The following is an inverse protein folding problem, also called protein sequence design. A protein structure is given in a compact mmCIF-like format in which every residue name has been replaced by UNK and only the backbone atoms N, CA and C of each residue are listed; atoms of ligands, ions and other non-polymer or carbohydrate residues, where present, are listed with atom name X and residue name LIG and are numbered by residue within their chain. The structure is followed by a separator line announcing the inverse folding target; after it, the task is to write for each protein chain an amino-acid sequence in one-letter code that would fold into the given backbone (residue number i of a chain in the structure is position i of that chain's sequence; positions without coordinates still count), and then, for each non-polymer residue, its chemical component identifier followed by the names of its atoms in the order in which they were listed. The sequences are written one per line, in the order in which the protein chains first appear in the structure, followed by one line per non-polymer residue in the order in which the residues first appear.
data_IF_435568531642
#
_entry.id   IF_435568531642
#
_cell.length_a   1.000
_cell.length_b   1.000
_cell.length_c   1.000
_cell.angle_alpha   90.00
_cell.angle_beta   90.00
_cell.angle_gamma   90.00
#
_symmetry.space_group_name_H-M   'P 1'
#
loop_
_entity.id
_entity.type
_entity.pdbx_description
1 polymer ?
#
# COMPACT_ATOMS: atom_id res chain seq x y z
N UNK A 1 -3.98 11.38 -9.02
CA UNK A 1 -5.47 10.89 -8.90
C UNK A 1 -4.83 10.70 -7.23
N UNK A 2 -6.11 11.61 -6.27
CA UNK A 2 -6.13 11.25 -5.42
C UNK A 2 -6.95 9.87 -4.60
N UNK A 3 -6.62 9.31 -3.72
CA UNK A 3 -7.20 7.96 -3.06
C UNK A 3 -7.62 8.07 -1.67
N UNK A 4 -8.73 7.48 -1.11
CA UNK A 4 -8.92 7.36 -0.01
C UNK A 4 -7.95 5.72 0.68
N UNK A 5 -7.16 5.81 1.44
CA UNK A 5 -5.96 4.69 0.98
C UNK A 5 -6.34 4.25 2.63
N UNK A 6 -6.97 2.53 2.86
CA UNK A 6 -6.90 2.12 4.30
C UNK A 6 -6.14 1.19 4.36
N UNK A 7 -4.75 0.96 4.84
CA UNK A 7 -4.08 -0.53 5.05
C UNK A 7 -5.03 -1.28 6.04
N UNK A 8 -5.08 -2.85 5.33
CA UNK A 8 -6.04 -3.65 5.93
C UNK A 8 -5.43 -4.73 6.82
N UNK A 9 -3.91 -4.77 7.08
CA UNK A 9 -3.17 -5.64 7.50
C UNK A 9 -2.42 -4.79 8.65
N UNK A 10 -2.02 -5.41 9.97
CA UNK A 10 -0.95 -4.77 10.67
C UNK A 10 0.24 -5.94 11.55
N UNK A 11 1.29 -6.30 11.02
CA UNK A 11 2.25 -7.09 11.20
C UNK A 11 1.47 -8.47 10.78
N UNK A 12 0.96 -8.81 9.49
CA UNK A 12 0.35 -9.71 8.79
C UNK A 12 -1.25 -9.85 9.57
N UNK A 13 -1.43 -9.20 10.43
CA UNK A 13 -3.06 -9.39 11.25
C UNK A 13 -3.72 -8.96 10.19
N UNK A 14 -4.89 -9.28 9.75
CA UNK A 14 -5.70 -8.81 8.86
C UNK A 14 -6.60 -7.72 10.13
N UNK A 15 -6.67 -6.71 9.91
CA UNK A 15 -7.33 -5.97 11.02
C UNK A 15 -9.38 -6.54 10.18
N UNK A 16 -9.59 -6.31 12.12
CA UNK A 16 -11.31 -6.69 11.84
C UNK A 16 -11.88 -5.58 11.00
N UNK A 17 -13.51 -5.73 10.62
CA UNK A 17 -13.80 -4.39 10.28
C UNK A 17 -14.30 -3.47 11.50
N UNK A 18 -14.01 -3.66 12.62
CA UNK A 18 -14.21 -2.44 13.24
C UNK A 18 -13.51 -1.81 13.63
N UNK A 19 -11.96 -2.26 13.58
CA UNK A 19 -11.13 -1.69 13.52
C UNK A 19 -10.73 -0.77 12.11
N UNK A 20 -10.97 -1.97 11.16
CA UNK A 20 -11.00 -0.68 9.82
C UNK A 20 -11.77 0.25 9.15
N UNK A 21 -12.90 0.62 10.43
CA UNK A 21 -13.86 1.32 10.56
C UNK A 21 -13.57 2.41 11.36
N UNK A 22 -12.67 2.13 12.22
CA UNK A 22 -12.14 3.39 13.32
C UNK A 22 -10.72 3.68 12.40
N UNK A 23 -10.29 3.13 11.64
CA UNK A 23 -8.74 2.83 11.13
C UNK A 23 -9.15 4.68 9.67
N UNK A 24 -8.47 5.66 10.30
CA UNK A 24 -8.42 6.87 9.21
C UNK A 24 -7.69 6.58 8.00
N UNK A 25 -8.25 7.03 7.14
CA UNK A 25 -8.26 6.19 5.39
C UNK A 25 -6.89 7.53 5.53
N UNK A 26 -5.80 7.32 4.92
CA UNK A 26 -4.47 8.18 4.24
C UNK A 26 -4.96 8.88 2.56
N UNK A 27 -5.42 10.16 2.59
CA UNK A 27 -5.38 10.69 1.36
C UNK A 27 -4.07 10.76 0.66
N UNK A 28 -3.61 10.48 -0.53
CA UNK A 28 -3.22 10.84 -1.20
C UNK A 28 -2.69 10.26 -2.61
N UNK A 29 -1.82 10.44 -3.80
CA UNK A 29 -1.84 9.98 -4.98
C UNK A 29 -0.92 8.70 -4.55
N UNK A 30 -1.71 7.82 -5.30
CA UNK A 30 -0.67 6.32 -5.73
C UNK A 30 0.07 6.34 -6.53
N UNK A 31 1.36 6.19 -6.82
CA UNK A 31 2.23 5.49 -7.61
C UNK A 31 2.76 4.31 -7.70
N UNK A 32 2.00 3.96 -8.34
CA UNK A 32 2.20 2.67 -8.75
C UNK A 32 3.46 1.87 -10.28
N UNK A 33 4.80 1.30 -9.68
CA UNK A 33 5.50 1.42 -11.03
C UNK A 33 6.62 0.31 -10.66
N UNK A 34 7.48 -0.11 -12.29
CA UNK A 34 8.01 -0.82 -11.61
C UNK A 34 9.27 -0.57 -11.34
N UNK A 35 9.53 -1.66 -10.18
CA UNK A 35 10.99 -0.97 -9.91
C UNK A 35 12.09 -1.69 -9.78
N UNK A 36 13.72 -1.48 -9.52
CA UNK A 36 14.08 -2.45 -9.29
C UNK A 36 14.19 -2.62 -8.17
N UNK A 37 13.95 -3.81 -7.20
CA UNK A 37 14.24 -4.11 -6.08
C UNK A 37 15.11 -5.08 -5.37
N UNK A 38 15.73 -4.57 -5.15
CA UNK A 38 17.36 -5.06 -4.22
C UNK A 38 16.93 -6.25 -3.42
N UNK A 39 16.18 -6.11 -2.43
CA UNK A 39 15.61 -6.86 -1.37
C UNK A 39 15.40 -8.18 -2.14
N UNK A 40 14.70 -8.15 -3.17
CA UNK A 40 13.89 -9.26 -3.47
C UNK A 40 14.89 -10.01 -5.09
N UNK A 41 16.11 -8.87 -5.48
CA UNK A 41 16.79 -9.30 -6.44
C UNK A 41 16.32 -9.13 -7.70
N UNK A 42 15.20 -8.70 -8.04
CA UNK A 42 14.67 -8.16 -9.42
C UNK A 42 13.48 -7.21 -8.99
N UNK A 43 13.38 -6.96 -10.50
CA UNK A 43 12.40 -5.51 -11.00
C UNK A 43 10.87 -6.48 -10.44
N UNK A 44 9.94 -5.41 -9.51
CA UNK A 44 9.15 -5.58 -9.33
C UNK A 44 7.86 -4.32 -9.16
N UNK A 45 6.84 -4.19 -9.59
CA UNK A 45 5.75 -3.45 -9.22
C UNK A 45 5.54 -3.01 -7.87
N UNK A 46 6.07 -1.68 -7.32
CA UNK A 46 6.26 -1.47 -6.33
C UNK A 46 4.74 -0.07 -5.84
N UNK A 47 4.40 0.28 -5.34
CA UNK A 47 3.19 1.00 -4.93
C UNK A 47 3.63 2.04 -3.73
N UNK A 48 3.47 3.52 -3.64
CA UNK A 48 3.60 4.43 -2.70
C UNK A 48 2.55 5.37 -2.99
N UNK A 49 2.63 6.19 -1.46
CA UNK A 49 1.91 7.57 -1.71
C UNK A 49 3.04 8.51 -1.84
N UNK A 50 2.62 9.13 -3.07
CA UNK A 50 3.51 10.21 -3.77
C UNK A 50 3.62 11.73 -3.02
N UNK A 51 4.92 11.69 -2.10
CA UNK A 51 4.86 13.13 -1.68
C UNK A 51 6.09 13.87 -2.23
N UNK A 52 5.88 15.14 -2.42
CA UNK A 52 6.91 16.03 -3.27
C UNK A 52 7.89 16.46 -1.96
N UNK A 53 7.71 16.09 -0.62
CA UNK A 53 8.63 16.90 0.64
C UNK A 53 9.79 15.69 0.34
N UNK A 54 10.81 15.74 1.23
CA UNK A 54 12.33 15.40 1.66
C UNK A 54 11.61 14.58 2.61
N UNK A 55 10.46 13.98 3.10
CA UNK A 55 10.18 13.20 4.32
C UNK A 55 10.47 12.03 3.67
N UNK A 56 9.88 11.40 5.33
CA UNK A 56 10.03 9.83 5.30
C UNK A 56 8.40 9.84 4.64
N UNK A 57 8.30 8.09 3.88
CA UNK A 57 7.08 7.52 2.89
C UNK A 57 5.82 7.54 4.23
N UNK A 58 4.81 8.44 3.80
CA UNK A 58 3.45 8.35 4.40
C UNK A 58 2.85 7.06 4.53
N UNK A 59 3.65 6.41 4.05
CA UNK A 59 3.24 4.88 4.57
C UNK A 59 4.22 3.68 3.82
N UNK A 60 4.17 2.94 4.40
CA UNK A 60 5.77 2.00 3.60
C UNK A 60 5.52 1.45 2.30
N UNK A 61 6.49 1.30 1.66
CA UNK A 61 6.24 1.30 0.10
C UNK A 61 6.21 -0.52 0.30
N UNK A 62 4.99 -0.75 -0.68
CA UNK A 62 4.62 -1.74 -1.04
C UNK A 62 4.83 -2.16 -2.19
N UNK A 63 5.96 -3.54 -1.74
CA UNK A 63 6.52 -3.85 -3.10
C UNK A 63 5.54 -5.35 -3.27
N UNK A 64 6.18 -5.96 -4.84
CA UNK A 64 5.58 -6.78 -5.56
C UNK A 64 4.14 -6.91 -5.48
N UNK A 65 3.78 -5.23 -5.97
CA UNK A 65 2.05 -5.14 -5.92
C UNK A 65 1.78 -5.85 -6.81
N UNK A 66 0.47 -6.66 -6.55
CA UNK A 66 -0.70 -7.35 -6.99
C UNK A 66 -1.96 -5.84 -6.99
N UNK A 67 -2.61 -5.91 -8.06
CA UNK A 67 -3.83 -5.45 -8.27
C UNK A 67 -4.96 -6.42 -8.19
N UNK A 68 -5.40 -6.85 -7.16
CA UNK A 68 -6.35 -8.39 -6.89
C UNK A 68 -7.80 -8.27 -7.26
N UNK A 69 -8.09 -6.86 -7.34
CA UNK A 69 -9.53 -6.06 -7.77
C UNK A 69 -9.22 -4.57 -7.90
N UNK A 70 -10.32 -4.18 -8.98
CA UNK A 70 -10.50 -3.02 -9.48
C UNK A 70 -11.77 -2.78 -9.93
N UNK A 71 -12.74 -1.94 -9.56
CA UNK A 71 -13.75 -1.34 -10.13
C UNK A 71 -13.68 0.35 -10.70
N UNK A 72 -14.44 1.07 -10.79
CA UNK A 72 -14.81 2.28 -11.04
C UNK A 72 -14.71 3.82 -9.56
N UNK A 73 -15.21 2.88 -8.64
CA UNK A 73 -15.15 3.56 -7.04
C UNK A 73 -13.43 3.01 -6.35
N UNK A 74 -12.63 2.60 -7.13
CA UNK A 74 -11.46 1.73 -6.36
C UNK A 74 -10.74 0.58 -6.47
N UNK A 75 -9.47 -0.01 -6.26
CA UNK A 75 -8.80 -0.67 -5.96
C UNK A 75 -8.49 -1.13 -4.80
N UNK A 76 -7.96 -2.58 -4.81
CA UNK A 76 -7.35 -3.46 -4.11
C UNK A 76 -6.28 -3.58 -4.01
N UNK A 77 -5.21 -2.99 -3.82
CA UNK A 77 -3.88 -3.77 -3.60
C UNK A 77 -3.13 -5.09 -2.38
N UNK A 78 -2.46 -5.77 -3.50
CA UNK A 78 -1.77 -6.62 -2.11
C UNK A 78 -0.39 -7.05 -2.65
N UNK A 79 0.54 -6.66 -1.53
CA UNK A 79 2.34 -6.89 -1.82
C UNK A 79 2.50 -7.17 -0.48
N UNK A 80 4.34 -6.85 -0.64
CA UNK A 80 4.80 -7.11 1.12
C UNK A 80 5.47 -5.57 1.32
N UNK A 81 4.84 -5.56 2.87
CA UNK A 81 5.73 -4.51 3.10
C UNK A 81 7.09 -4.75 4.30
N UNK A 82 8.14 -3.80 3.56
CA UNK A 82 9.53 -4.41 4.70
C UNK A 82 9.40 -3.04 5.30
N UNK A 83 9.47 -4.41 7.34
CA UNK A 83 9.30 -3.32 8.58
C UNK A 83 10.79 -3.70 9.27
N UNK A 84 11.83 -2.66 9.21
CA UNK A 84 13.02 -3.28 9.52
C UNK A 84 13.41 -4.66 8.73
N UNK A 85 13.74 -6.08 9.58
CA UNK A 85 14.55 -6.71 8.23
C UNK A 85 13.68 -7.81 8.16
N UNK A 86 11.80 -7.56 8.09
CA UNK A 86 10.94 -8.61 8.06
C UNK A 86 10.22 -7.92 7.03
N UNK A 87 9.78 -8.78 5.82
CA UNK A 87 8.76 -8.64 5.43
C UNK A 87 6.95 -9.30 5.72
N UNK A 88 6.11 -8.48 5.97
CA UNK A 88 5.14 -8.61 5.89
C UNK A 88 3.75 -8.23 5.03
N UNK A 89 2.85 -9.72 4.56
CA UNK A 89 2.05 -9.93 4.16
C UNK A 89 1.04 -8.21 4.12
N UNK A 90 0.97 -7.62 3.23
CA UNK A 90 0.10 -6.05 3.75
C UNK A 90 -1.12 -6.51 2.33
N UNK A 91 -1.90 -5.66 2.49
CA UNK A 91 -2.98 -4.77 1.58
C UNK A 91 -3.69 -3.59 1.46
N UNK A 92 -3.69 -3.03 0.81
CA UNK A 92 -4.29 -1.50 0.71
C UNK A 92 -5.30 -1.77 0.05
N UNK A 93 -6.30 -0.94 0.36
CA UNK A 93 -8.17 -0.96 -0.10
C UNK A 93 -8.19 0.84 -0.21
N UNK A 94 -7.82 1.16 -1.63
CA UNK A 94 -7.73 2.59 -2.30
C UNK A 94 -8.81 2.77 -2.79
N UNK A 95 -9.59 3.88 -1.95
CA UNK A 95 -10.93 4.39 -3.05
C UNK A 95 -10.81 5.43 -3.64
N UNK A 96 -11.37 5.88 -4.93
CA UNK A 96 -11.82 7.24 -5.15
C UNK A 96 -12.12 7.83 -4.44
N UNK A 97 -11.71 9.59 -4.45
CA UNK A 97 -12.61 10.30 -3.50
C UNK A 97 -13.61 11.24 -4.07
#
# INVERSE_FOLDING_TARGET
MYFLITPRRRNRVALSKEELRRTPPVKGDIHIYECRNEQLGRATFSAWVFNSGSGPDILPQLHDVKITGMAQGGMNLNGIEQIGDVFYAQSWWCRAE
#
